data_IF_016647719757
#
_entry.id   IF_016647719757
#
_cell.length_a   1.000
_cell.length_b   1.000
_cell.length_c   1.000
_cell.angle_alpha   90.00
_cell.angle_beta   90.00
_cell.angle_gamma   90.00
#
_symmetry.space_group_name_H-M   'P 1'
#
loop_
_entity.id
_entity.type
_entity.pdbx_description
1 polymer ?
#
# COMPACT_ATOMS: atom_id res chain seq x y z
N UNK A 1 1.78 -11.25 7.76
CA UNK A 1 2.42 -11.30 6.53
C UNK A 1 2.30 -10.64 5.60
N UNK A 2 3.11 -9.62 5.19
CA UNK A 2 2.99 -8.68 3.87
C UNK A 2 4.30 -8.88 3.11
N UNK A 3 4.15 -9.43 2.07
CA UNK A 3 5.10 -9.34 0.71
C UNK A 3 4.62 -8.04 -0.68
N UNK A 4 5.69 -7.54 -0.80
CA UNK A 4 5.48 -6.78 -2.03
C UNK A 4 6.43 -7.42 -3.16
N UNK A 5 5.81 -7.15 -3.99
CA UNK A 5 6.67 -7.93 -5.54
C UNK A 5 6.33 -6.64 -6.52
N UNK A 6 7.67 -5.98 -7.02
CA UNK A 6 7.38 -5.16 -8.35
C UNK A 6 6.99 -5.91 -9.29
N UNK A 7 5.96 -5.99 -10.45
CA UNK A 7 5.52 -6.73 -11.57
C UNK A 7 6.49 -6.05 -12.66
N UNK A 8 5.59 -5.08 -13.07
CA UNK A 8 6.42 -4.01 -13.89
C UNK A 8 5.62 -2.41 -13.78
N UNK A 9 6.36 -1.53 -14.31
CA UNK A 9 6.42 -0.21 -14.32
C UNK A 9 5.89 0.29 -13.26
N UNK A 10 4.26 0.61 -13.01
CA UNK A 10 4.22 0.96 -11.99
C UNK A 10 3.17 -0.02 -10.97
N UNK A 11 3.17 -1.09 -11.06
CA UNK A 11 2.71 -1.92 -10.52
C UNK A 11 3.42 -2.85 -10.11
N UNK A 12 2.26 -3.57 -8.80
CA UNK A 12 3.04 -4.25 -7.85
C UNK A 12 2.32 -5.14 -6.94
N UNK A 13 2.65 -6.79 -7.13
CA UNK A 13 1.65 -7.54 -6.32
C UNK A 13 1.98 -7.42 -4.92
N UNK A 14 0.89 -7.85 -4.17
CA UNK A 14 1.19 -7.79 -2.60
C UNK A 14 0.59 -9.13 -1.96
N UNK A 15 1.29 -9.92 -1.75
CA UNK A 15 0.57 -11.09 -0.85
C UNK A 15 0.33 -10.71 0.66
N UNK A 16 -0.93 -11.19 0.99
CA UNK A 16 -1.06 -10.80 2.35
C UNK A 16 -1.50 -12.05 3.27
N UNK A 17 -0.45 -12.76 4.20
CA UNK A 17 -0.58 -14.03 4.88
C UNK A 17 -1.93 -13.80 5.82
N UNK A 18 -2.30 -15.07 6.43
CA UNK A 18 -3.44 -14.52 8.31
C UNK A 18 -4.17 -16.30 7.68
N UNK A 19 -5.69 -16.06 8.20
CA UNK A 19 -6.35 -16.92 8.38
C UNK A 19 -6.50 -17.51 7.05
N UNK A 20 -6.96 -16.05 6.09
CA UNK A 20 -7.21 -16.79 4.45
C UNK A 20 -6.02 -15.76 3.69
N UNK A 21 -5.26 -16.25 3.02
CA UNK A 21 -4.34 -15.59 1.94
C UNK A 21 -5.07 -14.85 0.90
N UNK A 22 -4.65 -13.91 0.73
CA UNK A 22 -5.10 -13.07 -0.41
C UNK A 22 -4.00 -12.43 -0.99
N UNK A 23 -4.13 -11.68 -2.61
CA UNK A 23 -3.39 -11.33 -3.29
C UNK A 23 -4.11 -10.03 -3.98
N UNK A 24 -2.98 -8.93 -3.76
CA UNK A 24 -3.57 -7.80 -4.67
C UNK A 24 -2.63 -7.29 -5.42
N UNK A 25 -2.95 -6.93 -6.43
CA UNK A 25 -2.47 -5.64 -7.26
C UNK A 25 -2.84 -4.03 -7.16
N UNK A 26 -1.37 -3.55 -6.81
CA UNK A 26 -1.61 -1.76 -6.86
C UNK A 26 -0.94 -1.22 -7.78
N UNK A 27 -1.42 -0.19 -8.40
CA UNK A 27 -0.61 0.54 -9.02
C UNK A 27 -0.09 1.57 -8.23
N UNK A 28 1.04 2.56 -7.81
CA UNK A 28 1.49 3.56 -7.69
C UNK A 28 2.82 3.74 -8.50
N UNK A 29 2.31 5.27 -8.92
CA UNK A 29 2.81 5.89 -9.82
C UNK A 29 3.89 6.89 -8.94
N UNK A 30 4.98 7.40 -10.56
CA UNK A 30 6.16 7.81 -9.28
C UNK A 30 5.31 9.23 -8.56
N UNK A 31 4.91 10.09 -8.45
CA UNK A 31 4.36 11.14 -8.44
C UNK A 31 3.86 11.44 -7.08
N UNK A 32 2.98 10.01 -7.37
CA UNK A 32 1.79 9.60 -6.00
C UNK A 32 3.17 9.03 -5.07
N UNK A 33 4.37 7.98 -5.57
CA UNK A 33 5.32 8.11 -4.07
C UNK A 33 5.86 8.90 -3.77
N UNK A 34 6.24 10.11 -4.58
CA UNK A 34 7.05 11.03 -4.04
C UNK A 34 6.36 11.96 -3.39
N UNK A 35 4.89 12.11 -3.67
CA UNK A 35 4.37 12.51 -2.56
C UNK A 35 3.98 12.07 -1.09
N UNK A 36 3.89 10.69 -1.51
CA UNK A 36 3.38 10.31 -0.17
C UNK A 36 4.87 9.92 0.66
N UNK A 37 5.68 9.11 -0.05
CA UNK A 37 6.51 8.76 0.62
C UNK A 37 8.11 9.91 0.91
N UNK A 38 7.82 10.68 -0.41
CA UNK A 38 9.17 11.67 -0.09
C UNK A 38 10.16 10.91 -1.20
N UNK A 39 11.59 11.46 -1.59
CA UNK A 39 11.85 10.98 -3.04
C UNK A 39 13.23 9.67 -1.65
N UNK A 40 13.08 9.79 -0.56
CA UNK A 40 14.38 8.67 0.23
C UNK A 40 13.45 7.40 0.02
N UNK A 41 12.17 7.04 -0.22
CA UNK A 41 11.35 5.92 0.25
C UNK A 41 11.12 5.07 -1.43
N UNK A 42 11.52 3.92 -0.65
CA UNK A 42 11.35 2.88 -1.94
C UNK A 42 9.68 2.58 -2.23
N UNK A 43 9.28 2.56 -3.50
CA UNK A 43 8.14 1.93 -3.38
C UNK A 43 7.47 0.78 -2.94
N UNK A 44 8.36 -0.03 -2.93
CA UNK A 44 8.13 -1.04 -2.44
C UNK A 44 8.01 -1.26 -0.58
N UNK A 45 8.75 0.02 0.05
CA UNK A 45 8.12 0.03 1.42
C UNK A 45 6.49 0.89 1.88
N UNK A 46 6.52 1.89 0.81
CA UNK A 46 5.57 2.69 0.69
C UNK A 46 4.32 1.99 0.89
N UNK A 47 4.34 0.64 0.04
CA UNK A 47 3.65 -0.19 -0.42
C UNK A 47 3.09 -0.66 0.76
N UNK A 48 4.15 -1.28 1.21
CA UNK A 48 3.97 -2.51 2.55
C UNK A 48 3.50 -1.72 3.51
N UNK A 49 3.93 -0.60 3.98
CA UNK A 49 3.65 0.30 5.08
C UNK A 49 1.70 0.56 4.74
N UNK A 50 1.68 1.03 3.58
CA UNK A 50 0.06 1.70 3.22
C UNK A 50 -0.41 0.19 3.73
N UNK A 51 -0.10 -0.86 3.39
CA UNK A 51 -0.94 -2.38 3.70
C UNK A 51 -1.01 -2.91 5.16
N UNK A 52 -0.04 -2.59 5.66
CA UNK A 52 -0.02 -2.43 7.65
C UNK A 52 -0.65 -1.46 8.17
N UNK A 53 -1.03 -0.26 7.23
CA UNK A 53 -2.00 0.77 7.67
C UNK A 53 -3.55 0.25 7.55
N UNK A 54 -3.60 -0.68 6.63
CA UNK A 54 -5.40 -0.63 6.08
C UNK A 54 -5.51 -2.22 7.06
N UNK A 55 -4.49 -2.85 7.36
CA UNK A 55 -4.65 -4.27 8.27
C UNK A 55 -4.90 -3.88 9.34
N UNK A 56 -4.68 -2.89 9.89
CA UNK A 56 -5.20 -2.14 11.35
C UNK A 56 -6.38 -1.95 11.31
N UNK A 57 -6.91 -1.77 10.24
CA UNK A 57 -8.50 -1.36 10.48
C UNK A 57 -9.16 -2.21 9.92
N UNK A 58 -9.03 -3.47 8.99
CA UNK A 58 -9.68 -4.15 8.33
C UNK A 58 -9.07 -5.43 7.74
N UNK A 59 -9.75 -6.82 8.25
CA UNK A 59 -9.30 -7.80 7.24
C UNK A 59 -8.98 -7.49 5.98
N UNK A 60 -7.43 -8.11 5.83
CA UNK A 60 -7.35 -8.49 4.09
C UNK A 60 -8.46 -8.67 3.39
N UNK A 61 -9.41 -10.00 3.87
CA UNK A 61 -10.19 -10.20 2.65
C UNK A 61 -11.44 -8.98 2.37
N UNK A 62 -11.22 -7.65 2.72
CA UNK A 62 -12.02 -6.25 3.14
C UNK A 62 -11.12 -5.76 1.73
N UNK A 63 -10.02 -5.87 1.85
CA UNK A 63 -9.04 -5.39 0.82
C UNK A 63 -9.22 -5.38 -0.68
N UNK A 64 -9.44 -4.50 -1.33
CA UNK A 64 -9.58 -4.52 -3.17
C UNK A 64 -8.63 -5.76 -3.47
N UNK A 65 -9.01 -6.40 -4.44
CA UNK A 65 -8.08 -6.93 -4.90
C UNK A 65 -7.29 -5.86 -6.01
N UNK A 66 -7.80 -5.22 -6.47
CA UNK A 66 -6.67 -4.53 -7.85
C UNK A 66 -7.20 -3.05 -7.15
N UNK A 67 -6.03 -2.12 -7.24
CA UNK A 67 -6.87 -0.57 -6.56
C UNK A 67 -5.32 0.15 -6.51
N UNK A 68 -5.64 1.88 -7.10
CA UNK A 68 -4.51 2.62 -6.82
C UNK A 68 -3.87 2.82 -5.68
N UNK A 69 -2.70 3.15 -4.69
CA UNK A 69 -2.77 3.57 -3.96
C UNK A 69 -3.74 4.28 -3.44
N UNK A 70 -3.24 5.85 -3.82
CA UNK A 70 -4.30 6.59 -3.44
C UNK A 70 -5.40 6.35 -3.49
N UNK A 71 -6.07 5.52 -3.40
CA UNK A 71 -7.42 5.37 -3.40
C UNK A 71 -7.56 5.42 -1.68
N UNK A 72 -6.77 4.53 -1.11
CA UNK A 72 -6.77 4.51 0.67
C UNK A 72 -7.14 5.73 1.39
N UNK A 73 -6.72 7.00 0.70
CA UNK A 73 -6.69 8.20 1.06
C UNK A 73 -7.98 8.49 1.38
N UNK A 74 -9.08 8.29 0.39
CA UNK A 74 -10.61 8.66 -0.18
C UNK A 74 -11.31 7.57 0.99
N UNK A 75 -10.45 6.41 1.13
CA UNK A 75 -11.57 5.86 2.47
C UNK A 75 -11.47 5.79 3.69
N UNK A 76 -10.00 6.70 4.12
CA UNK A 76 -9.51 7.12 4.91
C UNK A 76 -8.89 8.07 5.08
N UNK A 77 -9.57 9.31 5.22
CA UNK A 77 -8.80 10.66 4.83
C UNK A 77 -7.28 10.65 6.12
N UNK A 78 -7.22 10.23 6.96
CA UNK A 78 -5.65 10.28 7.92
C UNK A 78 -4.87 9.72 7.17
N UNK A 79 -4.79 8.44 6.00
CA UNK A 79 -3.75 7.80 5.62
C UNK A 79 -2.73 8.80 4.93
N UNK A 80 -2.70 9.97 4.11
CA UNK A 80 -1.41 10.19 4.05
C UNK A 80 -0.70 10.70 5.26
N UNK A 81 -1.42 11.96 6.10
CA UNK A 81 -0.66 11.75 6.97
C UNK A 81 0.15 11.07 7.89
N UNK A 82 -0.78 9.57 8.17
CA UNK A 82 -0.35 8.37 9.27
C UNK A 82 0.82 8.02 8.60
N UNK A 83 0.74 7.85 7.25
CA UNK A 83 1.85 7.42 6.05
C UNK A 83 3.13 7.82 6.42
N UNK A 84 3.08 9.15 6.31
CA UNK A 84 4.30 9.78 6.17
C UNK A 84 4.68 9.87 7.73
N UNK A 85 4.41 9.76 8.51
CA UNK A 85 5.13 9.64 9.72
C UNK A 85 5.82 8.21 9.90
N UNK A 86 4.78 6.98 9.44
CA UNK A 86 5.72 5.92 9.31
C UNK A 86 7.00 5.34 8.79
N UNK A 87 6.60 6.62 7.50
CA UNK A 87 8.03 6.50 6.44
C UNK A 87 9.18 6.88 7.28
N UNK A 88 8.89 8.11 8.16
CA UNK A 88 10.24 9.12 8.52
C UNK A 88 11.38 8.29 9.11
#
# INVERSE_FOLDING_TARGET
MIKVHHLSGDEYEVKVGGAAQTTHRVTLRDTDRQRLGGKDVSAERLVEESFRFLLEREPNTSILNSFELPLIGKYFPQYEREIRKRLR
#
